data_IF_318228116117
#
_entry.id   IF_318228116117
#
_cell.length_a   1.000
_cell.length_b   1.000
_cell.length_c   1.000
_cell.angle_alpha   90.00
_cell.angle_beta   90.00
_cell.angle_gamma   90.00
#
_symmetry.space_group_name_H-M   'P 1'
#
loop_
_entity.id
_entity.type
_entity.pdbx_description
1 polymer ?
#
# COMPACT_ATOMS: atom_id res chain seq x y z
N UNK A 1 20.33 -7.60 -43.84
CA UNK A 1 20.46 -8.91 -43.20
C UNK A 1 19.19 -9.97 -43.52
N UNK A 2 18.32 -9.69 -44.24
CA UNK A 2 17.02 -10.69 -44.49
C UNK A 2 17.78 -11.31 -46.00
N UNK A 3 18.15 -10.33 -46.64
CA UNK A 3 18.51 -10.73 -48.34
C UNK A 3 19.98 -11.61 -48.34
N UNK A 4 20.61 -11.55 -47.00
CA UNK A 4 21.77 -12.36 -47.28
C UNK A 4 21.31 -13.47 -46.52
N UNK A 5 20.53 -13.88 -45.84
CA UNK A 5 20.04 -15.40 -45.20
C UNK A 5 19.47 -15.61 -46.06
N UNK A 6 18.21 -15.15 -47.22
CA UNK A 6 17.42 -15.47 -48.59
C UNK A 6 18.67 -16.61 -49.53
N UNK A 7 20.07 -15.41 -49.90
CA UNK A 7 20.50 -15.86 -50.40
C UNK A 7 21.63 -17.05 -49.95
N UNK A 8 22.12 -17.26 -48.70
CA UNK A 8 22.47 -18.64 -48.37
C UNK A 8 21.37 -19.41 -47.97
N UNK A 9 20.19 -19.72 -48.06
CA UNK A 9 19.22 -20.72 -48.33
C UNK A 9 19.24 -21.29 -49.36
N UNK A 10 19.16 -20.24 -50.57
CA UNK A 10 19.07 -20.68 -51.72
C UNK A 10 21.20 -21.41 -52.13
N UNK A 11 21.87 -21.13 -51.79
CA UNK A 11 22.58 -21.86 -52.07
C UNK A 11 22.94 -22.89 -50.93
N UNK A 12 21.91 -23.19 -49.93
CA UNK A 12 21.51 -24.72 -49.37
C UNK A 12 22.79 -24.47 -48.22
N UNK A 13 22.67 -23.32 -47.65
CA UNK A 13 23.93 -23.32 -46.43
C UNK A 13 23.08 -23.44 -45.03
N UNK A 14 23.43 -24.43 -44.74
CA UNK A 14 22.54 -25.07 -43.07
C UNK A 14 22.49 -23.65 -42.41
N UNK A 15 21.46 -23.41 -40.97
CA UNK A 15 21.25 -22.81 -40.42
C UNK A 15 22.59 -22.21 -39.78
N UNK A 16 23.18 -22.95 -40.08
CA UNK A 16 24.12 -22.86 -38.68
C UNK A 16 25.65 -22.16 -39.51
N UNK A 17 25.49 -22.52 -40.18
CA UNK A 17 26.77 -21.99 -41.33
C UNK A 17 26.34 -20.35 -42.07
N UNK A 18 24.97 -19.59 -41.88
CA UNK A 18 24.67 -18.52 -42.24
C UNK A 18 25.07 -17.74 -40.68
N UNK A 19 24.54 -18.70 -39.70
CA UNK A 19 24.71 -17.78 -38.77
C UNK A 19 26.55 -17.29 -38.31
N UNK A 20 26.79 -18.47 -38.31
CA UNK A 20 28.41 -18.61 -38.57
C UNK A 20 28.86 -17.16 -39.18
N UNK A 21 28.21 -16.78 -40.79
CA UNK A 21 28.79 -15.87 -41.40
C UNK A 21 28.43 -14.68 -40.89
N UNK A 22 27.12 -14.60 -40.44
CA UNK A 22 26.55 -13.19 -39.89
C UNK A 22 27.70 -12.88 -38.84
N UNK A 23 27.55 -13.52 -37.57
CA UNK A 23 28.45 -13.45 -36.89
C UNK A 23 30.00 -13.43 -37.07
N UNK A 24 30.47 -13.58 -37.71
CA UNK A 24 31.95 -13.35 -38.97
C UNK A 24 31.93 -11.91 -39.29
N UNK A 25 30.60 -11.42 -40.00
CA UNK A 25 30.72 -10.45 -40.32
C UNK A 25 30.54 -9.39 -39.86
N UNK A 26 31.12 -8.07 -39.91
CA UNK A 26 31.14 -6.97 -39.05
C UNK A 26 29.61 -6.27 -39.39
N UNK A 27 27.91 -7.06 -38.77
CA UNK A 27 27.08 -6.67 -39.42
C UNK A 27 26.85 -6.04 -37.67
N UNK A 28 26.15 -4.57 -38.07
CA UNK A 28 25.41 -3.76 -36.80
C UNK A 28 24.96 -4.41 -36.03
N UNK A 29 24.44 -5.21 -35.56
CA UNK A 29 23.52 -5.35 -34.20
C UNK A 29 23.09 -4.37 -33.58
N UNK A 30 21.91 -4.11 -33.40
CA UNK A 30 21.09 -3.28 -32.72
C UNK A 30 20.89 -4.02 -31.40
N UNK A 31 21.66 -3.72 -30.40
CA UNK A 31 21.45 -4.19 -28.73
C UNK A 31 20.44 -3.51 -28.16
N UNK A 32 19.41 -4.62 -28.33
CA UNK A 32 17.69 -3.99 -27.36
C UNK A 32 18.44 -4.82 -26.34
N UNK A 33 17.70 -4.31 -25.33
CA UNK A 33 17.56 -4.31 -23.26
C UNK A 33 16.60 -5.38 -23.65
N UNK A 34 16.99 -6.22 -23.16
CA UNK A 34 15.65 -7.75 -22.81
C UNK A 34 14.77 -7.52 -21.92
N UNK A 35 13.75 -7.47 -22.13
CA UNK A 35 12.50 -7.69 -20.54
C UNK A 35 12.11 -8.63 -20.22
N UNK A 36 13.24 -8.53 -19.07
CA UNK A 36 13.29 -9.65 -18.29
C UNK A 36 12.07 -10.26 -17.50
N UNK A 37 11.92 -11.37 -17.38
CA UNK A 37 10.34 -11.80 -16.82
C UNK A 37 10.57 -11.12 -15.27
N UNK A 38 9.60 -10.88 -14.27
CA UNK A 38 9.38 -10.57 -13.43
C UNK A 38 8.30 -11.19 -12.61
N UNK A 39 7.98 -11.10 -11.44
CA UNK A 39 6.75 -11.68 -10.76
C UNK A 39 6.08 -10.25 -10.26
N UNK A 40 4.08 -10.60 -10.48
CA UNK A 40 3.59 -9.43 -10.24
C UNK A 40 3.76 -9.25 -8.64
N UNK A 41 3.69 -10.28 -8.22
CA UNK A 41 3.61 -10.31 -6.53
C UNK A 41 5.16 -9.77 -5.94
N UNK A 42 6.17 -9.35 -6.52
CA UNK A 42 7.61 -9.14 -6.30
C UNK A 42 7.38 -7.74 -5.42
N UNK A 43 6.87 -6.70 -5.92
CA UNK A 43 6.51 -5.56 -5.16
C UNK A 43 6.20 -5.37 -3.91
N UNK A 44 5.19 -6.72 -3.96
CA UNK A 44 4.09 -6.83 -2.24
C UNK A 44 5.17 -7.17 -1.33
N UNK A 45 5.61 -8.53 -2.01
CA UNK A 45 6.95 -9.18 -1.37
C UNK A 45 7.64 -8.66 -0.66
N UNK A 46 8.51 -7.67 -1.50
CA UNK A 46 9.65 -6.73 -1.13
C UNK A 46 9.13 -5.81 -0.03
N UNK A 47 7.86 -4.86 -0.26
CA UNK A 47 7.07 -4.24 0.58
C UNK A 47 7.30 -4.91 1.79
N UNK A 48 6.65 -6.11 1.68
CA UNK A 48 6.60 -6.71 3.36
C UNK A 48 7.84 -7.03 3.73
N UNK A 49 8.60 -7.78 3.48
CA UNK A 49 10.15 -7.82 3.34
C UNK A 49 11.34 -6.75 4.33
N UNK A 50 10.40 -5.56 3.69
CA UNK A 50 10.75 -3.97 4.15
C UNK A 50 10.83 -3.73 5.42
N UNK A 51 9.40 -4.11 5.91
CA UNK A 51 8.98 -4.19 7.86
C UNK A 51 9.48 -5.26 8.51
N UNK A 52 9.76 -6.53 7.58
CA UNK A 52 10.08 -7.45 8.68
C UNK A 52 11.34 -7.84 9.36
N UNK A 53 12.31 -6.79 8.32
CA UNK A 53 13.96 -6.59 8.27
C UNK A 53 14.01 -5.61 9.13
N UNK A 54 12.92 -4.32 9.17
CA UNK A 54 13.06 -3.20 10.12
C UNK A 54 12.75 -3.58 11.42
N UNK A 55 11.55 -4.67 11.45
CA UNK A 55 11.04 -4.97 12.98
C UNK A 55 12.53 -6.07 13.66
N UNK A 56 12.97 -6.85 12.76
CA UNK A 56 14.37 -7.78 13.44
C UNK A 56 15.13 -6.70 14.08
N UNK A 57 15.34 -4.91 13.38
CA UNK A 57 16.74 -4.60 13.36
C UNK A 57 16.67 -3.75 14.60
N UNK A 58 15.34 -2.84 14.98
CA UNK A 58 15.01 -1.97 15.52
C UNK A 58 14.09 -2.54 17.36
N UNK A 59 13.53 -3.68 16.51
CA UNK A 59 12.26 -4.61 17.42
C UNK A 59 10.76 -3.52 17.39
N UNK A 60 10.89 -2.06 16.21
CA UNK A 60 9.26 -1.42 16.09
C UNK A 60 9.16 -1.85 14.70
N UNK A 61 7.87 -1.22 14.56
CA UNK A 61 7.07 -1.80 13.58
C UNK A 61 5.84 -0.51 12.62
N UNK A 62 5.31 0.07 11.78
CA UNK A 62 4.25 1.03 11.59
C UNK A 62 3.29 -0.07 12.58
N UNK A 63 2.99 0.61 13.18
CA UNK A 63 1.60 0.63 14.31
C UNK A 63 0.60 1.01 14.14
N UNK A 64 -0.75 0.43 13.94
CA UNK A 64 -2.20 0.65 13.41
C UNK A 64 -3.19 0.30 14.29
N UNK A 65 -3.71 1.56 14.75
CA UNK A 65 -4.98 1.47 15.98
C UNK A 65 -5.89 1.59 15.08
N UNK A 66 -6.77 0.47 15.16
CA UNK A 66 -8.45 0.93 14.70
C UNK A 66 -9.45 1.32 15.58
N UNK A 67 -9.71 2.52 15.45
CA UNK A 67 -10.34 2.95 15.72
C UNK A 67 -11.98 2.93 15.70
N UNK A 68 -12.46 1.64 16.19
CA UNK A 68 -13.74 1.12 15.69
C UNK A 68 -14.50 1.60 16.54
N UNK A 69 -15.61 2.76 16.07
CA UNK A 69 -16.86 3.22 16.52
C UNK A 69 -18.13 2.15 16.64
N UNK A 70 -18.56 2.35 17.90
CA UNK A 70 -19.99 1.70 18.10
C UNK A 70 -20.13 0.07 18.02
N UNK A 71 -20.59 -0.67 18.20
CA UNK A 71 -20.86 -2.19 18.31
C UNK A 71 -20.32 -2.98 17.27
N UNK A 72 -19.88 -4.01 17.67
CA UNK A 72 -19.58 -4.94 16.65
C UNK A 72 -19.70 -5.33 14.79
N UNK A 73 -20.87 -5.35 14.93
CA UNK A 73 -21.93 -5.64 13.71
C UNK A 73 -21.44 -4.36 13.07
N UNK A 74 -21.24 -3.45 13.50
CA UNK A 74 -20.93 -1.58 12.59
C UNK A 74 -20.16 -2.04 12.02
N UNK A 75 -18.86 -1.87 13.19
CA UNK A 75 -17.86 -1.51 12.53
C UNK A 75 -16.97 -2.65 11.81
N UNK A 76 -16.93 -4.05 12.28
CA UNK A 76 -16.50 -5.20 12.06
C UNK A 76 -16.18 -5.78 10.51
N UNK A 77 -16.65 -4.93 9.51
CA UNK A 77 -16.69 -5.34 8.21
C UNK A 77 -15.43 -4.14 7.60
N UNK A 78 -15.52 -2.95 8.25
CA UNK A 78 -14.24 -1.98 8.05
C UNK A 78 -12.89 -2.45 8.50
N UNK A 79 -13.13 -3.08 10.07
CA UNK A 79 -12.19 -2.83 10.80
C UNK A 79 -11.53 -4.75 9.51
N UNK A 80 -12.05 -5.60 9.40
CA UNK A 80 -11.84 -6.20 9.13
C UNK A 80 -11.30 -6.55 7.57
N UNK A 81 -11.70 -5.15 6.95
CA UNK A 81 -11.16 -4.78 5.76
C UNK A 81 -9.60 -4.03 5.80
N UNK A 82 -10.11 -3.04 7.12
CA UNK A 82 -8.10 -2.36 7.60
C UNK A 82 -7.40 -3.31 7.87
N UNK A 83 -7.51 -4.22 8.75
CA UNK A 83 -6.50 -5.46 8.92
C UNK A 83 -5.71 -6.05 7.94
N UNK A 84 -6.65 -6.43 6.85
CA UNK A 84 -6.36 -7.36 6.01
C UNK A 84 -5.49 -6.35 4.75
N UNK A 85 -5.82 -4.98 4.68
CA UNK A 85 -5.02 -3.76 3.95
C UNK A 85 -3.55 -3.93 4.51
N UNK A 86 -4.02 -3.44 5.78
CA UNK A 86 -2.03 -2.76 6.88
C UNK A 86 -1.53 -4.19 6.58
N UNK A 87 -1.86 -5.80 6.90
CA UNK A 87 -0.97 -6.60 7.21
C UNK A 87 -0.45 -6.88 5.81
N UNK A 88 -0.81 -6.58 4.69
CA UNK A 88 -0.11 -6.69 3.42
C UNK A 88 0.77 -5.87 3.74
N UNK A 89 1.16 -5.41 4.31
CA UNK A 89 2.72 -4.72 4.49
C UNK A 89 3.30 -5.04 5.62
N UNK A 90 3.14 -5.87 6.40
CA UNK A 90 3.39 -7.29 7.57
C UNK A 90 3.06 -5.75 8.68
N UNK A 91 2.27 -4.75 8.66
CA UNK A 91 2.51 -3.96 10.00
C UNK A 91 1.63 -4.34 10.83
N UNK A 92 1.85 -3.86 12.32
CA UNK A 92 0.96 -4.11 13.47
C UNK A 92 -0.33 -3.66 13.81
N UNK A 93 -0.88 -4.57 13.74
CA UNK A 93 -2.08 -3.68 13.68
C UNK A 93 -3.08 -4.29 15.08
N UNK A 94 -3.69 -3.26 15.45
CA UNK A 94 -4.00 -3.46 16.66
C UNK A 94 -5.72 -2.98 16.89
N UNK A 95 -6.11 -4.37 17.63
CA UNK A 95 -7.11 -4.45 17.31
C UNK A 95 -8.17 -4.73 18.47
N UNK A 96 -9.51 -4.47 18.51
CA UNK A 96 -10.22 -3.98 19.94
C UNK A 96 -11.54 -3.91 19.32
N UNK A 97 -12.93 -3.92 20.47
CA UNK A 97 -13.98 -4.66 20.55
C UNK A 97 -14.93 -3.28 20.32
N UNK A 98 -14.33 -2.26 19.68
CA UNK A 98 -15.39 -1.20 19.69
C UNK A 98 -15.32 0.07 20.88
N UNK A 99 -15.63 1.04 20.50
CA UNK A 99 -15.42 2.64 21.41
C UNK A 99 -17.25 3.36 21.41
N UNK A 100 -17.58 3.47 22.74
CA UNK A 100 -19.06 4.31 22.31
C UNK A 100 -18.46 6.11 22.48
N UNK A 101 -17.99 6.65 22.53
CA UNK A 101 -17.38 7.87 22.52
C UNK A 101 -15.91 7.82 21.55
N UNK A 102 -16.07 9.05 20.98
CA UNK A 102 -15.11 9.74 19.92
C UNK A 102 -13.74 9.96 21.33
N UNK A 103 -13.55 10.26 22.63
CA UNK A 103 -12.99 10.65 23.19
C UNK A 103 -12.21 9.50 24.06
N UNK A 104 -13.42 8.20 23.66
CA UNK A 104 -12.39 6.74 24.37
C UNK A 104 -11.62 6.27 23.52
N UNK A 105 -12.67 6.62 21.95
CA UNK A 105 -11.16 6.28 21.34
C UNK A 105 -9.68 6.71 20.62
N UNK A 106 -10.38 8.16 20.96
CA UNK A 106 -8.95 8.91 20.87
C UNK A 106 -8.00 8.95 21.84
N UNK A 107 -8.31 8.27 23.15
CA UNK A 107 -7.68 8.13 24.50
C UNK A 107 -6.60 6.65 24.52
N UNK A 108 -7.21 5.68 23.91
CA UNK A 108 -6.96 4.19 22.97
C UNK A 108 -6.19 4.59 22.00
N UNK A 109 -6.12 5.15 20.83
CA UNK A 109 -5.26 5.58 20.06
C UNK A 109 -3.71 5.85 21.15
N UNK A 110 -3.95 7.04 21.61
CA UNK A 110 -2.78 7.64 22.32
C UNK A 110 -2.41 6.65 23.22
N UNK A 111 -3.26 5.67 24.22
CA UNK A 111 -1.63 4.72 24.82
C UNK A 111 -1.65 3.79 24.11
N UNK A 112 -1.92 3.63 22.69
CA UNK A 112 -1.39 2.59 21.92
C UNK A 112 -0.03 3.16 21.10
N UNK A 113 0.00 4.06 21.35
CA UNK A 113 1.35 4.62 20.34
C UNK A 113 1.27 4.25 19.41
N UNK A 114 -0.07 4.41 18.83
CA UNK A 114 0.44 3.96 17.38
C UNK A 114 0.99 4.88 16.25
N UNK A 115 1.31 4.75 15.45
CA UNK A 115 1.96 5.81 14.01
C UNK A 115 0.74 6.01 13.00
N UNK A 116 -0.80 5.33 13.44
CA UNK A 116 -1.73 4.87 12.34
C UNK A 116 -2.69 4.94 12.80
N UNK A 117 -3.77 5.58 12.73
CA UNK A 117 -4.67 5.58 13.63
C UNK A 117 -6.24 5.68 12.54
N UNK A 118 -6.55 4.43 12.22
CA UNK A 118 -7.73 3.76 10.88
C UNK A 118 -9.08 4.30 11.80
N UNK A 119 -10.11 4.81 11.38
CA UNK A 119 -11.30 5.05 12.05
C UNK A 119 -11.79 4.60 11.06
N UNK A 120 -12.89 3.29 12.06
CA UNK A 120 -14.15 2.38 11.22
C UNK A 120 -15.39 2.30 11.76
N UNK A 121 -16.59 2.30 10.97
CA UNK A 121 -17.54 2.37 11.06
C UNK A 121 -18.41 2.49 10.49
N UNK A 122 -19.91 2.38 10.25
CA UNK A 122 -20.88 2.88 9.21
C UNK A 122 -20.44 4.23 8.37
N UNK A 123 -21.09 3.91 7.07
CA UNK A 123 -21.00 5.33 5.92
C UNK A 123 -21.68 6.39 7.21
N UNK A 124 -23.38 5.69 7.23
CA UNK A 124 -24.39 6.41 8.29
C UNK A 124 -23.53 7.57 9.30
N UNK A 125 -22.90 7.14 9.70
CA UNK A 125 -22.64 7.54 11.35
C UNK A 125 -21.15 8.91 11.08
N UNK A 126 -20.58 8.20 9.98
CA UNK A 126 -19.40 8.99 9.69
C UNK A 126 -19.59 10.61 9.92
N UNK A 127 -20.31 11.38 9.58
CA UNK A 127 -20.17 12.79 9.17
C UNK A 127 -20.51 12.86 10.77
N UNK A 128 -21.21 12.69 11.82
CA UNK A 128 -21.38 13.12 12.83
C UNK A 128 -19.61 12.84 13.79
N UNK A 129 -19.06 11.09 13.67
CA UNK A 129 -17.82 10.62 14.31
C UNK A 129 -16.58 11.01 13.64
N UNK A 130 -16.34 11.59 12.38
CA UNK A 130 -14.83 11.62 11.50
C UNK A 130 -14.44 12.91 12.03
N UNK A 131 -15.34 14.16 11.88
CA UNK A 131 -14.71 15.62 12.30
C UNK A 131 -14.23 15.24 13.52
N UNK A 132 -15.05 15.22 14.79
CA UNK A 132 -14.30 15.54 16.22
C UNK A 132 -13.30 14.33 16.21
N UNK A 133 -13.30 13.51 16.10
CA UNK A 133 -12.40 12.23 16.42
C UNK A 133 -10.82 12.31 15.19
N UNK A 134 -11.21 12.90 14.25
CA UNK A 134 -9.99 13.23 13.45
C UNK A 134 -9.15 14.23 14.16
N UNK A 135 -9.83 15.40 14.34
CA UNK A 135 -9.42 16.95 14.92
C UNK A 135 -8.67 16.44 16.24
N UNK A 136 -9.67 15.72 17.60
CA UNK A 136 -9.15 15.31 18.83
C UNK A 136 -7.56 14.22 18.41
N UNK A 137 -7.89 13.80 17.52
CA UNK A 137 -6.39 12.77 17.27
C UNK A 137 -5.16 13.16 16.72
N UNK A 138 -5.45 14.29 15.85
CA UNK A 138 -4.57 15.78 15.56
C UNK A 138 -3.97 16.21 16.48
N UNK A 139 -4.81 16.86 17.56
CA UNK A 139 -4.75 17.77 18.87
C UNK A 139 -3.87 17.06 19.74
N UNK A 140 -3.90 16.00 19.87
CA UNK A 140 -3.38 14.80 21.01
C UNK A 140 -2.38 14.07 20.29
N UNK A 141 -2.61 13.82 19.07
CA UNK A 141 -0.78 13.15 19.01
C UNK A 141 -0.65 13.32 17.32
N UNK A 142 -0.10 14.68 16.91
CA UNK A 142 0.64 15.60 16.15
C UNK A 142 1.21 15.19 14.97
N UNK A 143 1.48 13.61 15.19
CA UNK A 143 2.61 13.40 14.05
C UNK A 143 1.69 12.07 13.79
N UNK A 144 0.61 12.04 13.56
CA UNK A 144 -0.19 10.32 13.43
C UNK A 144 -0.79 10.80 12.39
N UNK A 145 -0.29 9.77 11.68
CA UNK A 145 -1.22 9.66 10.54
C UNK A 145 -2.58 9.14 10.47
N UNK A 146 -3.76 9.94 10.31
CA UNK A 146 -5.67 9.42 10.50
C UNK A 146 -6.05 9.19 8.94
N UNK A 147 -6.55 7.68 9.21
CA UNK A 147 -7.27 7.08 7.49
C UNK A 147 -8.73 6.64 8.16
N UNK A 148 -9.60 7.05 7.17
CA UNK A 148 -10.83 6.89 6.65
C UNK A 148 -10.50 5.33 6.05
N UNK A 149 -11.90 4.27 6.92
CA UNK A 149 -11.96 3.20 6.49
C UNK A 149 -13.56 3.61 5.79
N UNK A 150 -13.03 4.14 4.55
CA UNK A 150 -14.57 4.22 3.42
C UNK A 150 -14.09 5.31 2.34
N UNK A 151 -14.67 5.34 1.33
CA UNK A 151 -14.22 6.11 0.22
C UNK A 151 -15.94 7.68 0.61
N UNK A 152 -15.40 8.72 1.03
CA UNK A 152 -16.35 9.69 1.37
C UNK A 152 -16.48 10.11 0.23
N UNK A 153 -17.94 10.44 0.68
CA UNK A 153 -18.78 11.12 -0.87
C UNK A 153 -17.99 12.98 -1.17
N UNK A 154 -18.54 13.29 -2.48
CA UNK A 154 -16.92 14.34 -2.66
C UNK A 154 -17.25 15.65 -1.78
N UNK A 155 -18.34 15.58 -1.20
CA UNK A 155 -19.18 16.77 -0.27
C UNK A 155 -18.55 16.97 1.14
N UNK A 156 -18.27 15.55 1.21
CA UNK A 156 -17.32 15.15 2.78
C UNK A 156 -16.31 15.21 2.67
N UNK A 157 -15.57 14.75 1.67
CA UNK A 157 -14.35 14.83 1.72
C UNK A 157 -13.30 16.04 1.73
N UNK A 158 -13.99 16.98 1.57
CA UNK A 158 -13.53 18.33 2.37
C UNK A 158 -12.81 18.46 3.73
N UNK A 159 -14.29 18.15 4.31
CA UNK A 159 -14.65 18.48 5.72
C UNK A 159 -13.89 17.37 6.28
N UNK A 160 -13.66 16.13 6.21
CA UNK A 160 -12.60 15.35 6.52
C UNK A 160 -11.12 15.40 6.68
N UNK A 161 -10.62 15.77 5.27
CA UNK A 161 -9.90 16.35 5.26
C UNK A 161 -9.22 17.56 6.16
N UNK A 162 -10.26 18.54 6.08
CA UNK A 162 -10.15 19.75 6.83
C UNK A 162 -9.60 19.53 8.04
N UNK A 163 -11.02 18.69 8.91
CA UNK A 163 -10.90 17.99 9.95
C UNK A 163 -9.78 17.20 10.70
N UNK A 164 -8.67 16.73 9.39
CA UNK A 164 -7.51 16.26 9.87
C UNK A 164 -7.14 15.07 9.14
N UNK A 165 -8.35 14.43 8.65
CA UNK A 165 -8.04 12.73 8.02
C UNK A 165 -6.90 13.36 6.46
N UNK A 166 -6.05 12.34 7.12
CA UNK A 166 -4.78 13.06 5.96
C UNK A 166 -5.34 11.55 4.63
N UNK A 167 -5.49 10.68 4.83
CA UNK A 167 -6.19 10.05 3.95
C UNK A 167 -7.33 8.31 4.19
N UNK A 168 -8.12 8.11 2.77
CA UNK A 168 -8.82 7.10 2.56
C UNK A 168 -8.46 5.91 2.28
N UNK A 169 -8.85 4.49 2.85
CA UNK A 169 -8.96 3.25 2.32
C UNK A 169 -10.11 2.97 1.88
N UNK A 170 -10.20 2.31 0.59
CA UNK A 170 -11.06 1.44 -0.18
C UNK A 170 -11.14 0.52 -0.97
N UNK A 171 -11.92 -0.24 -1.73
CA UNK A 171 -11.70 -1.39 -2.58
C UNK A 171 -10.78 -0.86 -3.96
N UNK A 172 -11.06 0.81 -3.67
CA UNK A 172 -10.25 1.33 -5.38
C UNK A 172 -8.78 2.07 -4.89
N UNK A 173 -8.66 2.00 -3.44
CA UNK A 173 -7.28 2.91 -3.23
C UNK A 173 -6.05 2.31 -3.53
N UNK A 174 -4.92 2.57 -4.08
CA UNK A 174 -3.71 2.07 -4.63
C UNK A 174 -3.23 2.04 -3.45
N UNK A 175 -3.28 0.20 -3.04
CA UNK A 175 -2.59 -0.27 -1.42
C UNK A 175 -1.47 -0.52 -1.21
N UNK A 176 -0.32 -0.10 -2.15
CA UNK A 176 1.15 -0.14 -2.40
C UNK A 176 1.59 1.19 -2.00
N UNK A 177 0.95 2.03 -2.70
CA UNK A 177 1.40 3.40 -2.62
C UNK A 177 1.06 3.78 -0.89
N UNK A 178 -0.17 3.42 -0.18
CA UNK A 178 -0.25 4.02 0.84
C UNK A 178 0.23 3.43 1.90
N UNK A 179 0.97 2.03 1.70
CA UNK A 179 1.71 1.21 2.35
C UNK A 179 3.18 1.80 2.41
N UNK A 180 3.98 2.17 1.28
CA UNK A 180 5.09 2.31 1.10
C UNK A 180 5.40 3.74 1.28
N UNK A 181 4.50 4.75 1.40
CA UNK A 181 4.21 5.76 2.56
C UNK A 181 4.43 5.74 3.62
N UNK A 182 3.46 4.85 4.09
CA UNK A 182 3.73 4.79 6.19
C UNK A 182 4.83 4.14 5.92
N UNK A 183 5.68 3.32 5.41
CA UNK A 183 7.03 2.92 5.51
C UNK A 183 7.95 3.85 5.50
N UNK A 184 8.05 4.42 4.63
CA UNK A 184 8.82 5.78 4.17
C UNK A 184 8.87 6.82 5.80
N UNK A 185 7.25 6.82 6.04
CA UNK A 185 7.27 8.08 7.16
C UNK A 185 7.93 7.45 8.71
N UNK A 186 7.28 6.09 8.69
CA UNK A 186 8.27 5.67 10.14
C UNK A 186 9.73 5.21 9.83
N UNK A 187 10.53 5.52 8.48
CA UNK A 187 11.78 5.81 8.42
C UNK A 187 12.22 4.25 8.40
N UNK A 188 11.97 3.58 7.46
CA UNK A 188 12.15 1.86 6.64
C UNK A 188 13.21 2.42 5.66
#
# INVERSE_FOLDING_TARGET
>A
LIGLIELGALQKLTIRQIRKALDAGDIASETIEPITAHRWTEQFEALRMRTEAYKQRTKDNVKVFLANMGPIPQHKPRADFSTGFFEVGAFEVIKNDGHETTADAAKAARESGADVVVICSTDDTYPELVPPLAKELKETMPNVTVILAGAPPKDLEPIYREAGVDDFISVRANCYEILHTLQDKKGM
#
